data_IF_320659519991
#
_entry.id   IF_320659519991
#
_cell.length_a   1.000
_cell.length_b   1.000
_cell.length_c   1.000
_cell.angle_alpha   90.00
_cell.angle_beta   90.00
_cell.angle_gamma   90.00
#
_symmetry.space_group_name_H-M   'P 1'
#
loop_
_entity.id
_entity.type
_entity.pdbx_description
1 polymer ?
#
# COMPACT_ATOMS: atom_id res chain seq x y z
N UNK A 1 11.42 38.20 -3.41
CA UNK A 1 11.62 37.06 -3.55
C UNK A 1 12.68 36.34 -3.84
N UNK A 2 13.79 37.08 -4.73
CA UNK A 2 15.07 36.45 -4.75
C UNK A 2 16.17 36.42 -3.54
N UNK A 3 16.14 37.86 -2.99
CA UNK A 3 17.10 37.93 -2.22
C UNK A 3 16.28 37.44 -0.81
N UNK A 4 15.06 37.96 -0.44
CA UNK A 4 14.34 37.27 0.71
C UNK A 4 14.29 36.03 0.99
N UNK A 5 14.84 34.98 -0.44
CA UNK A 5 15.17 33.48 -0.17
C UNK A 5 16.44 33.49 0.15
N UNK A 6 17.51 34.16 -0.23
CA UNK A 6 18.96 33.86 -0.07
C UNK A 6 19.46 34.98 0.81
N UNK A 7 18.87 35.54 1.05
CA UNK A 7 19.72 36.83 2.75
C UNK A 7 20.53 37.28 2.13
N UNK A 8 20.82 37.88 0.60
CA UNK A 8 21.37 38.39 0.32
C UNK A 8 21.50 38.68 -1.19
N UNK A 9 21.84 40.06 -2.07
CA UNK A 9 21.62 40.06 -3.69
C UNK A 9 21.98 39.38 -4.23
N UNK A 10 21.14 39.05 -5.50
CA UNK A 10 20.87 38.18 -6.04
C UNK A 10 22.01 37.97 -7.11
N UNK A 11 22.90 36.68 -6.85
CA UNK A 11 23.90 36.42 -7.98
C UNK A 11 23.05 35.19 -8.77
N UNK A 12 23.86 35.27 -9.93
CA UNK A 12 23.50 33.78 -11.01
C UNK A 12 23.65 32.38 -10.84
N UNK A 13 22.53 31.50 -10.02
CA UNK A 13 22.61 30.37 -9.33
C UNK A 13 22.64 30.11 -8.21
N UNK A 14 22.69 31.49 -7.31
CA UNK A 14 22.17 31.95 -5.74
C UNK A 14 20.54 30.88 -5.45
N UNK A 15 19.63 31.07 -6.34
CA UNK A 15 18.31 30.32 -6.17
C UNK A 15 18.20 28.69 -6.15
N UNK A 16 19.44 28.12 -7.31
CA UNK A 16 19.58 26.56 -7.39
C UNK A 16 20.52 26.07 -6.23
N UNK A 17 21.73 26.81 -5.59
CA UNK A 17 21.51 26.47 -4.39
C UNK A 17 21.15 26.29 -3.20
N UNK A 18 20.07 27.43 -3.46
CA UNK A 18 19.71 28.11 -1.62
C UNK A 18 18.39 26.46 -2.00
N UNK A 19 17.89 26.20 -2.87
CA UNK A 19 16.67 25.40 -3.63
C UNK A 19 17.62 23.80 -3.34
N UNK A 20 18.78 23.50 -3.81
CA UNK A 20 19.16 22.57 -3.70
C UNK A 20 19.84 22.12 -1.92
N UNK A 21 20.10 23.13 -0.81
CA UNK A 21 20.00 22.80 0.48
C UNK A 21 18.68 22.80 0.82
N UNK A 22 17.57 23.28 0.62
CA UNK A 22 16.28 22.95 1.30
C UNK A 22 15.99 21.80 0.95
N UNK A 23 16.34 21.51 0.18
CA UNK A 23 15.50 19.88 -0.32
C UNK A 23 16.99 19.12 0.45
N UNK A 24 17.74 19.04 0.33
CA UNK A 24 18.44 18.37 1.13
C UNK A 24 18.34 18.69 2.39
N UNK A 25 18.45 19.28 3.22
CA UNK A 25 17.69 19.43 4.28
C UNK A 25 16.72 18.41 4.85
N UNK A 26 15.69 18.98 3.76
CA UNK A 26 14.22 18.08 4.49
C UNK A 26 14.16 16.48 4.05
N UNK A 27 15.39 16.23 2.84
CA UNK A 27 15.01 14.81 2.80
C UNK A 27 15.97 14.25 3.91
N UNK A 28 17.35 14.87 4.59
CA UNK A 28 17.92 14.28 5.43
C UNK A 28 17.38 14.47 7.00
N UNK A 29 16.65 15.30 7.03
CA UNK A 29 15.19 15.54 8.24
C UNK A 29 14.95 14.19 8.39
N UNK A 30 13.86 13.72 7.32
CA UNK A 30 12.59 12.93 6.67
C UNK A 30 13.19 11.47 7.13
N UNK A 31 15.12 10.93 7.19
CA UNK A 31 15.82 10.13 7.13
C UNK A 31 16.23 9.82 8.49
N UNK A 32 16.05 11.07 9.15
CA UNK A 32 16.70 11.09 10.60
C UNK A 32 18.21 11.26 10.60
N UNK A 33 18.50 11.68 9.98
CA UNK A 33 19.91 12.08 9.69
C UNK A 33 20.47 13.60 9.42
N UNK A 34 21.53 14.30 9.78
CA UNK A 34 21.79 15.33 10.08
C UNK A 34 22.35 16.16 8.45
N UNK A 35 22.71 15.43 7.53
CA UNK A 35 23.08 15.57 6.39
C UNK A 35 22.57 14.74 5.20
N UNK A 36 22.33 15.15 3.60
CA UNK A 36 21.81 14.76 2.66
C UNK A 36 23.17 13.35 2.17
N UNK A 37 22.78 12.21 1.95
CA UNK A 37 23.48 11.61 1.14
C UNK A 37 23.21 11.46 -0.19
N UNK A 38 23.43 11.18 -1.22
CA UNK A 38 23.18 9.96 -2.31
C UNK A 38 22.56 8.93 -2.03
N UNK A 39 21.01 8.53 -2.44
CA UNK A 39 20.27 7.32 -2.19
C UNK A 39 19.58 7.02 -0.50
N UNK A 40 19.92 8.06 0.14
CA UNK A 40 19.51 8.31 1.86
C UNK A 40 17.49 8.35 1.31
N UNK A 41 17.42 8.87 0.21
CA UNK A 41 15.75 8.84 0.25
C UNK A 41 14.92 7.16 -0.03
N UNK A 42 15.71 7.00 -1.26
CA UNK A 42 15.75 5.21 -1.84
C UNK A 42 15.72 4.74 -0.49
N UNK A 43 16.60 4.60 -0.17
CA UNK A 43 16.72 3.54 1.01
C UNK A 43 15.96 3.74 2.61
N UNK A 44 15.39 4.97 3.01
CA UNK A 44 14.72 4.89 4.35
C UNK A 44 13.21 4.82 3.07
N UNK A 45 12.86 5.10 1.85
CA UNK A 45 11.48 4.93 1.60
C UNK A 45 11.32 3.04 1.43
N UNK A 46 12.48 2.66 0.75
CA UNK A 46 12.46 0.93 0.87
C UNK A 46 12.35 0.30 2.29
N UNK A 47 12.76 0.97 3.23
CA UNK A 47 12.88 0.33 4.28
C UNK A 47 11.48 0.49 5.02
N UNK A 48 10.84 1.74 4.66
CA UNK A 48 9.61 1.95 5.66
C UNK A 48 8.45 0.47 4.80
N UNK A 49 8.83 0.62 3.44
CA UNK A 49 8.08 -0.03 2.53
C UNK A 49 7.97 -1.50 2.97
N UNK A 50 9.22 -1.81 3.23
CA UNK A 50 9.10 -3.60 3.68
C UNK A 50 8.85 -3.68 4.94
N UNK A 51 9.12 -2.05 5.97
CA UNK A 51 8.98 -2.43 7.56
C UNK A 51 7.20 -3.26 7.53
N UNK A 52 6.50 -2.10 6.63
CA UNK A 52 4.86 -2.20 6.47
C UNK A 52 4.25 -3.74 5.76
N UNK A 53 5.16 -4.26 4.95
CA UNK A 53 4.82 -5.33 4.11
C UNK A 53 5.22 -6.60 5.18
N UNK A 54 6.17 -6.49 5.76
CA UNK A 54 6.31 -7.17 6.75
C UNK A 54 5.19 -7.32 7.93
N UNK A 55 4.90 -6.31 8.62
CA UNK A 55 3.58 -6.47 9.42
C UNK A 55 2.32 -6.38 8.81
N UNK A 56 2.02 -6.45 7.13
CA UNK A 56 0.73 -6.44 6.55
C UNK A 56 0.94 -8.04 6.83
N UNK A 57 2.06 -8.81 6.55
CA UNK A 57 2.31 -10.34 6.01
C UNK A 57 2.34 -11.22 6.81
N UNK A 58 3.15 -10.19 8.49
CA UNK A 58 3.12 -11.17 9.44
C UNK A 58 4.94 -12.25 9.30
N UNK A 59 5.45 -11.36 8.57
CA UNK A 59 6.94 -12.11 8.31
C UNK A 59 7.65 -11.31 8.55
N UNK A 60 9.29 -11.68 8.73
CA UNK A 60 10.09 -10.91 9.13
C UNK A 60 10.81 -10.88 7.82
N UNK A 61 10.87 -11.26 6.83
CA UNK A 61 11.71 -10.61 5.73
C UNK A 61 10.52 -10.66 4.47
N UNK A 62 10.66 -9.60 3.55
CA UNK A 62 9.66 -9.83 2.76
C UNK A 62 10.50 -10.45 1.25
N UNK A 63 9.78 -11.21 0.30
CA UNK A 63 10.14 -11.74 -0.36
C UNK A 63 9.09 -11.30 -1.90
N UNK A 64 9.62 -11.15 -3.21
CA UNK A 64 8.53 -10.75 -4.41
C UNK A 64 7.34 -11.95 -4.43
N UNK A 65 6.35 -11.30 -3.97
CA UNK A 65 5.35 -12.15 -4.49
C UNK A 65 4.65 -11.74 -3.08
N UNK A 66 4.98 -12.12 -2.10
CA UNK A 66 4.42 -12.31 -0.65
C UNK A 66 3.49 -11.16 -0.59
N UNK A 67 2.93 -10.20 -0.76
CA UNK A 67 1.82 -9.22 -0.65
C UNK A 67 0.83 -10.37 -1.73
N UNK A 68 1.22 -10.55 -2.98
CA UNK A 68 0.15 -11.59 -3.85
C UNK A 68 -0.54 -12.55 -2.95
N UNK A 69 0.32 -13.45 -2.35
CA UNK A 69 0.11 -14.43 -1.59
C UNK A 69 -1.23 -14.50 -0.64
N UNK A 70 -0.47 -13.56 0.07
CA UNK A 70 -0.79 -12.97 1.35
C UNK A 70 -2.83 -12.31 0.93
N UNK A 71 -2.26 -11.71 0.32
CA UNK A 71 -4.24 -10.87 -0.68
C UNK A 71 -4.77 -12.05 -0.85
N UNK A 72 -4.33 -13.24 -1.47
CA UNK A 72 -5.31 -14.54 -1.80
C UNK A 72 -5.45 -15.25 -1.23
N UNK A 73 -4.74 -15.59 -0.11
CA UNK A 73 -4.71 -16.38 1.11
C UNK A 73 -6.18 -15.74 2.07
N UNK A 74 -6.16 -14.78 2.23
CA UNK A 74 -7.34 -13.64 2.86
C UNK A 74 -8.30 -13.62 1.93
N UNK A 75 -7.80 -13.64 1.09
CA UNK A 75 -9.51 -13.65 -0.24
C UNK A 75 -10.03 -15.29 0.00
N UNK A 76 -9.28 -16.20 0.13
CA UNK A 76 -9.64 -17.48 0.71
C UNK A 76 -10.45 -17.92 1.51
N UNK A 77 -9.92 -17.30 2.72
CA UNK A 77 -10.31 -17.21 3.87
C UNK A 77 -11.62 -16.75 4.11
N UNK A 78 -11.93 -15.23 3.48
CA UNK A 78 -13.19 -14.62 3.64
C UNK A 78 -14.44 -15.22 2.65
N UNK A 79 -14.00 -16.17 1.31
CA UNK A 79 -14.75 -16.73 0.55
C UNK A 79 -15.34 -17.89 1.57
N UNK A 80 -14.69 -18.71 2.26
CA UNK A 80 -14.64 -19.76 2.64
C UNK A 80 -15.34 -19.60 3.80
N UNK A 81 -15.27 -18.27 4.80
CA UNK A 81 -16.40 -18.53 5.60
C UNK A 81 -17.67 -17.69 5.51
N UNK A 82 -17.73 -17.44 4.28
CA UNK A 82 -18.91 -16.38 3.82
C UNK A 82 -19.49 -17.83 3.14
N UNK A 83 -19.06 -18.98 2.66
CA UNK A 83 -19.97 -19.61 1.37
C UNK A 83 -20.05 -20.85 2.20
N UNK A 84 -18.92 -21.45 3.39
CA UNK A 84 -18.48 -22.69 3.49
C UNK A 84 -17.89 -23.32 3.13
N UNK A 85 -17.09 -24.32 3.60
CA UNK A 85 -15.68 -24.85 2.90
C UNK A 85 -16.18 -25.53 1.52
N UNK A 86 -17.10 -26.54 1.31
CA UNK A 86 -17.35 -27.29 0.09
C UNK A 86 -17.62 -26.30 -1.14
N UNK A 87 -18.36 -25.01 -0.56
CA UNK A 87 -18.62 -23.87 -1.54
C UNK A 87 -17.33 -23.46 -2.06
N UNK A 88 -16.83 -22.68 -0.94
CA UNK A 88 -15.62 -22.25 -1.42
C UNK A 88 -14.37 -22.87 -2.49
N UNK A 89 -14.23 -24.67 -1.85
CA UNK A 89 -13.55 -25.38 -2.78
C UNK A 89 -14.04 -25.03 -4.49
N UNK A 90 -15.30 -25.22 -4.91
CA UNK A 90 -15.44 -25.29 -5.82
C UNK A 90 -16.48 -23.59 -6.76
N UNK A 91 -16.32 -23.04 -5.82
CA UNK A 91 -16.19 -21.54 -6.10
C UNK A 91 -16.44 -20.98 -7.72
N UNK A 92 -17.78 -20.72 -7.98
CA UNK A 92 -18.06 -19.74 -9.07
C UNK A 92 -18.46 -18.68 -9.31
N UNK A 93 -18.03 -17.51 -10.13
CA UNK A 93 -18.50 -16.55 -10.19
C UNK A 93 -20.01 -16.25 -9.98
N UNK A 94 -20.92 -15.31 -9.40
CA UNK A 94 -22.07 -15.57 -8.83
C UNK A 94 -22.47 -16.16 -7.27
N UNK A 95 -22.03 -16.94 -7.08
CA UNK A 95 -21.97 -17.57 -5.68
C UNK A 95 -22.41 -16.77 -4.76
N UNK A 96 -21.05 -15.79 -4.43
CA UNK A 96 -21.38 -14.51 -3.18
C UNK A 96 -22.58 -13.54 -3.55
N UNK A 97 -22.90 -13.74 -4.69
CA UNK A 97 -24.49 -12.79 -4.87
C UNK A 97 -25.47 -13.34 -4.36
N UNK A 98 -25.01 -15.13 -5.09
CA UNK A 98 -26.48 -15.91 -4.49
C UNK A 98 -26.62 -16.36 -3.23
N UNK A 99 -25.52 -16.55 -2.20
CA UNK A 99 -25.61 -16.83 -0.66
C UNK A 99 -25.90 -15.24 -0.08
N UNK A 100 -25.31 -13.98 -0.85
CA UNK A 100 -26.23 -12.33 -0.56
C UNK A 100 -28.04 -12.55 -0.49
N UNK A 101 -28.44 -12.87 -1.43
CA UNK A 101 -29.88 -12.99 -1.83
C UNK A 101 -30.33 -14.09 -0.50
N UNK A 102 -30.59 -15.39 -0.55
CA UNK A 102 -30.35 -16.69 0.45
C UNK A 102 -30.76 -15.63 1.79
N UNK A 103 -29.32 -14.81 2.36
CA UNK A 103 -29.35 -14.62 3.71
C UNK A 103 -30.17 -13.68 3.94
N UNK A 104 -30.38 -12.77 2.65
CA UNK A 104 -31.38 -11.35 2.35
C UNK A 104 -32.66 -12.13 2.37
N UNK A 105 -33.33 -13.33 1.68
CA UNK A 105 -34.35 -13.60 1.69
C UNK A 105 -34.50 -14.62 2.77
N UNK A 106 -34.21 -15.34 3.68
CA UNK A 106 -34.26 -16.28 4.41
C UNK A 106 -34.63 -17.34 3.53
N UNK A 107 -34.87 -17.61 2.30
CA UNK A 107 -35.00 -18.70 1.69
C UNK A 107 -33.86 -19.23 1.35
N UNK A 108 -33.45 -20.55 2.07
CA UNK A 108 -32.29 -21.47 1.19
C UNK A 108 -32.37 -21.96 -0.46
N UNK A 109 -33.32 -21.99 -0.78
CA UNK A 109 -33.33 -22.30 -1.92
C UNK A 109 -33.87 -21.32 -2.93
N UNK A 110 -33.35 -20.35 -2.81
CA UNK A 110 -33.74 -18.79 -3.56
C UNK A 110 -33.09 -19.51 -5.02
N UNK A 111 -33.62 -19.32 -6.01
CA UNK A 111 -33.39 -19.32 -7.57
C UNK A 111 -33.52 -18.10 -8.11
N UNK A 112 -32.29 -17.45 -8.68
CA UNK A 112 -32.51 -16.50 -9.71
C UNK A 112 -34.06 -16.71 -11.12
N UNK A 113 -34.54 -16.25 -10.99
CA UNK A 113 -35.42 -16.11 -12.57
C UNK A 113 -34.75 -15.16 -13.54
N UNK A 114 -33.72 -15.52 -14.39
CA UNK A 114 -33.82 -14.54 -15.42
C UNK A 114 -35.02 -14.77 -16.63
N UNK A 115 -35.61 -13.62 -17.30
CA UNK A 115 -36.77 -13.71 -17.97
C UNK A 115 -36.19 -13.42 -19.10
#
# INVERSE_FOLDING_TARGET
MTEEMTGKPYEAGDLSKEIDSRVKGTVASFCGKDEYEFGDLTQEIDRRVKDRVSDYIGKDEYEFGDITREVEKRRREWVKGYLGEDAAKNYKFGDLTMQALKNISGDDDYQVRIK
#
